data_IF_422363930039
#
_entry.id   IF_422363930039
#
_cell.length_a   1.000
_cell.length_b   1.000
_cell.length_c   1.000
_cell.angle_alpha   90.00
_cell.angle_beta   90.00
_cell.angle_gamma   90.00
#
_symmetry.space_group_name_H-M   'P 1'
#
loop_
_entity.id
_entity.type
_entity.pdbx_description
1 polymer ?
#
# COMPACT_ATOMS: atom_id res chain seq x y z
N UNK A 1 -4.66 30.21 -4.87
CA UNK A 1 -4.53 29.78 -3.75
C UNK A 1 -5.91 29.71 -3.01
N UNK A 2 -6.63 28.11 -3.31
CA UNK A 2 -8.08 28.10 -2.11
C UNK A 2 -7.57 28.31 -0.44
N UNK A 3 -8.09 29.55 0.04
CA UNK A 3 -7.73 29.84 1.22
C UNK A 3 -8.41 28.79 2.35
N UNK A 4 -9.56 28.04 1.98
CA UNK A 4 -10.41 27.05 2.71
C UNK A 4 -9.41 25.16 3.09
N UNK A 5 -8.34 25.51 1.94
CA UNK A 5 -7.60 24.75 1.82
C UNK A 5 -6.03 24.56 2.89
N UNK A 6 -6.03 26.04 2.98
CA UNK A 6 -4.70 26.25 3.46
C UNK A 6 -4.66 26.09 5.05
N UNK A 7 -3.70 25.61 5.36
CA UNK A 7 -3.47 25.65 7.37
C UNK A 7 -1.82 26.25 7.28
N UNK A 8 -2.01 27.32 8.09
CA UNK A 8 -0.71 28.15 8.41
C UNK A 8 -0.52 27.97 9.86
N UNK A 9 0.94 27.79 10.39
CA UNK A 9 1.44 27.76 11.77
C UNK A 9 1.53 26.68 12.61
N UNK A 10 1.07 25.83 11.53
CA UNK A 10 0.78 24.31 12.57
C UNK A 10 1.64 23.75 12.78
N UNK A 11 1.53 23.04 14.29
CA UNK A 11 2.14 22.04 14.56
C UNK A 11 2.32 20.09 14.28
N UNK A 12 1.57 20.42 13.61
CA UNK A 12 0.80 19.22 12.77
C UNK A 12 0.12 19.03 11.20
N UNK A 13 0.42 18.44 10.60
CA UNK A 13 -0.65 18.52 9.39
C UNK A 13 -0.93 17.22 8.55
N UNK A 14 -2.06 16.79 7.74
CA UNK A 14 -2.46 15.97 7.39
C UNK A 14 -1.89 16.29 5.85
N UNK A 15 -1.35 15.69 5.22
CA UNK A 15 -0.99 16.00 3.54
C UNK A 15 -0.61 14.92 2.94
N UNK A 16 -0.77 14.81 1.81
CA UNK A 16 -0.92 13.73 0.80
C UNK A 16 -0.70 12.12 1.07
N UNK A 17 -1.79 11.68 2.21
CA UNK A 17 -1.73 10.61 2.84
C UNK A 17 -1.00 10.13 3.94
N UNK A 18 -0.03 11.44 4.60
CA UNK A 18 1.02 11.12 5.71
C UNK A 18 0.38 12.08 6.79
N UNK A 19 0.84 11.88 7.36
CA UNK A 19 0.86 12.97 8.80
C UNK A 19 2.47 13.71 8.94
N UNK A 20 2.74 14.69 9.13
CA UNK A 20 3.44 15.53 9.01
C UNK A 20 3.62 16.32 10.34
N UNK A 21 4.46 16.22 11.07
CA UNK A 21 4.72 16.44 12.37
C UNK A 21 6.23 17.30 12.93
N UNK A 22 6.15 17.68 13.97
CA UNK A 22 7.91 18.19 14.21
C UNK A 22 9.02 17.50 14.34
N UNK A 23 8.56 16.28 14.98
CA UNK A 23 9.00 14.83 14.84
C UNK A 23 9.25 14.29 13.80
N UNK A 24 8.54 14.24 12.89
CA UNK A 24 9.14 13.74 11.47
C UNK A 24 7.00 13.63 10.53
N UNK A 25 7.37 12.34 9.90
CA UNK A 25 6.30 12.11 8.70
C UNK A 25 6.16 10.47 8.83
N UNK A 26 4.45 10.12 9.46
CA UNK A 26 3.61 8.89 9.35
C UNK A 26 2.89 9.12 8.71
N UNK A 27 2.54 7.29 8.23
CA UNK A 27 1.44 7.15 7.65
C UNK A 27 0.09 7.74 8.15
N UNK A 28 -1.25 7.91 7.67
CA UNK A 28 -2.37 8.16 8.14
C UNK A 28 -3.02 6.70 8.85
N UNK A 29 -3.88 6.35 9.43
CA UNK A 29 -3.74 5.58 9.93
C UNK A 29 -5.38 5.22 9.18
N UNK A 30 -6.05 5.95 8.86
CA UNK A 30 -6.87 5.51 7.77
C UNK A 30 -6.35 4.76 6.48
N UNK A 31 -4.72 5.42 6.36
CA UNK A 31 -4.96 4.67 4.49
C UNK A 31 -4.14 3.34 5.33
N UNK A 32 -3.52 3.43 6.50
CA UNK A 32 -2.68 1.72 6.77
C UNK A 32 -4.25 0.80 6.92
N UNK A 33 -5.04 1.48 7.62
CA UNK A 33 -6.44 0.70 7.49
C UNK A 33 -6.95 0.33 6.23
N UNK A 34 -6.86 1.10 5.49
CA UNK A 34 -7.37 0.61 4.16
C UNK A 34 -6.39 -0.37 3.77
N UNK A 35 -5.57 -0.55 4.08
CA UNK A 35 -4.63 -1.90 3.71
C UNK A 35 -4.66 -3.18 4.37
N UNK A 36 -5.13 -3.00 5.78
CA UNK A 36 -5.64 -4.09 5.77
C UNK A 36 -6.57 -4.56 5.59
N UNK A 37 -7.60 -3.57 5.80
CA UNK A 37 -8.78 -4.08 5.16
C UNK A 37 -9.15 -4.56 3.49
N UNK A 38 -7.80 -4.60 2.90
CA UNK A 38 -7.90 -5.01 1.44
C UNK A 38 -8.30 -6.34 1.17
N UNK A 39 -9.37 -6.90 0.62
CA UNK A 39 -10.03 -7.86 0.32
C UNK A 39 -8.47 -8.93 -0.65
N UNK A 40 -8.43 -9.58 -0.18
CA UNK A 40 -7.81 -11.03 -1.42
C UNK A 40 -7.99 -10.72 -2.52
N UNK A 41 -7.33 -9.74 -3.68
CA UNK A 41 -7.67 -9.64 -4.72
C UNK A 41 -7.71 -11.11 -6.20
N UNK A 42 -9.18 -11.19 -6.21
CA UNK A 42 -9.44 -12.43 -7.32
C UNK A 42 -8.58 -11.86 -8.84
N UNK A 43 -8.63 -10.86 -8.69
CA UNK A 43 -8.22 -10.50 -10.56
C UNK A 43 -7.04 -9.34 -10.00
N UNK A 44 -5.65 -9.63 -11.34
CA UNK A 44 -4.46 -8.84 -11.38
C UNK A 44 -4.45 -7.38 -10.84
N UNK A 45 -5.91 -7.06 -11.81
CA UNK A 45 -5.89 -5.52 -11.56
C UNK A 45 -6.22 -4.80 -10.32
N UNK A 46 -6.75 -5.62 -9.10
CA UNK A 46 -6.52 -5.76 -7.72
C UNK A 46 -5.27 -5.89 -7.34
N UNK A 47 -4.28 -7.06 -7.55
CA UNK A 47 -3.66 -7.55 -7.11
C UNK A 47 -2.74 -6.32 -6.93
N UNK A 48 -2.70 -5.37 -8.39
CA UNK A 48 -2.22 -3.99 -9.07
C UNK A 48 -1.84 -3.25 -7.70
N UNK A 49 -3.91 -2.67 -7.55
CA UNK A 49 -3.44 -1.84 -6.72
C UNK A 49 -3.72 -2.02 -5.58
N UNK A 50 -3.74 -3.45 -5.18
CA UNK A 50 -2.87 -3.29 -3.66
C UNK A 50 -1.28 -3.55 -3.28
N UNK A 51 -0.48 -3.61 -4.34
CA UNK A 51 1.07 -3.60 -4.45
C UNK A 51 1.14 -1.69 -4.76
N UNK A 52 0.42 -1.62 -5.31
CA UNK A 52 0.68 0.07 -5.65
C UNK A 52 0.37 0.87 -4.56
N UNK A 53 -0.59 0.43 -3.14
CA UNK A 53 -0.68 1.06 -2.29
C UNK A 53 -0.02 0.90 -0.84
N UNK A 54 0.80 -0.17 -1.00
CA UNK A 54 1.24 -1.08 -0.33
C UNK A 54 2.68 -0.24 -0.75
N UNK A 55 3.48 -0.28 -1.87
CA UNK A 55 4.57 0.37 -2.32
C UNK A 55 4.34 1.80 -1.84
N UNK A 56 3.51 2.71 -1.98
CA UNK A 56 3.26 4.16 -1.91
C UNK A 56 3.90 4.08 0.01
N UNK A 57 3.82 3.18 0.92
CA UNK A 57 4.13 3.20 2.19
C UNK A 57 5.01 2.13 2.54
N UNK A 58 5.86 2.45 1.09
CA UNK A 58 7.41 1.11 1.09
C UNK A 58 8.34 1.55 2.17
N UNK A 59 8.40 2.76 2.35
CA UNK A 59 9.45 3.48 3.59
C UNK A 59 9.23 3.04 4.97
N UNK A 60 7.82 2.57 5.45
CA UNK A 60 7.73 1.98 6.93
C UNK A 60 7.14 0.45 6.31
N UNK A 61 7.67 0.02 5.52
CA UNK A 61 7.52 -1.37 5.26
C UNK A 61 8.96 -2.13 4.96
N UNK A 62 9.46 -3.01 6.16
CA UNK A 62 10.39 -3.61 5.97
C UNK A 62 11.09 -3.99 4.86
N UNK A 63 11.89 -4.35 4.48
CA UNK A 63 12.37 -5.38 2.66
C UNK A 63 11.23 -5.16 1.94
N UNK A 64 10.48 -4.38 1.64
CA UNK A 64 9.60 -3.85 0.60
C UNK A 64 9.48 -4.87 -0.38
N UNK A 65 11.12 -4.75 -1.06
CA UNK A 65 10.89 -5.73 -2.50
C UNK A 65 11.04 -6.97 -2.35
N UNK A 66 11.57 -7.94 -1.05
CA UNK A 66 11.53 -8.95 -0.84
C UNK A 66 9.83 -9.49 0.07
N UNK A 67 9.40 -8.20 0.47
CA UNK A 67 7.74 -9.01 0.87
C UNK A 67 6.78 -8.87 -0.54
N UNK A 68 7.44 -7.76 -1.73
CA UNK A 68 6.04 -7.63 -2.33
C UNK A 68 6.74 -8.62 -3.52
N UNK A 69 7.61 -8.75 -3.31
CA UNK A 69 8.42 -10.08 -4.54
C UNK A 69 7.53 -11.63 -5.07
N UNK A 70 7.13 -12.19 -4.18
CA UNK A 70 5.68 -13.00 -4.35
C UNK A 70 4.81 -12.70 -5.19
N UNK A 71 4.06 -11.77 -4.76
CA UNK A 71 2.81 -10.79 -5.72
C UNK A 71 3.41 -10.00 -6.87
N UNK A 72 4.47 -10.00 -7.15
CA UNK A 72 5.20 -9.10 -8.42
C UNK A 72 5.18 -10.49 -9.12
N UNK A 73 5.33 -11.89 -8.91
CA UNK A 73 5.84 -12.82 -9.65
C UNK A 73 4.72 -13.38 -10.11
N UNK A 74 3.70 -13.00 -9.35
CA UNK A 74 1.73 -13.49 -9.92
C UNK A 74 1.76 -12.96 -11.06
N UNK A 75 2.29 -11.44 -11.17
CA UNK A 75 2.08 -10.60 -12.40
C UNK A 75 2.95 -11.04 -13.58
N UNK A 76 3.45 -11.63 -13.54
CA UNK A 76 5.11 -11.76 -14.47
C UNK A 76 4.34 -13.09 -15.18
N UNK A 77 3.99 -12.56 -16.69
CA UNK A 77 3.49 -13.80 -17.53
C UNK A 77 2.06 -13.72 -18.02
N UNK A 78 1.59 -12.94 -17.06
CA UNK A 78 -0.02 -12.43 -17.09
C UNK A 78 0.18 -11.71 -18.65
N UNK A 79 -0.47 -11.90 -19.77
CA UNK A 79 -0.80 -11.62 -21.21
C UNK A 79 -1.74 -10.41 -21.52
N UNK A 80 -2.83 -10.74 -20.77
CA UNK A 80 -3.91 -9.96 -20.37
C UNK A 80 -4.21 -9.10 -19.04
N UNK A 81 -5.28 -8.27 -19.57
CA UNK A 81 -4.96 -7.29 -18.62
C UNK A 81 -6.45 -7.68 -17.57
N UNK A 82 -6.47 -7.76 -16.12
CA UNK A 82 -7.92 -8.03 -15.22
C UNK A 82 -7.77 -9.82 -15.41
N UNK A 83 -6.73 -10.46 -15.60
CA UNK A 83 -7.35 -11.82 -15.82
C UNK A 83 -7.38 -12.44 -13.89
N UNK A 84 -8.14 -13.58 -13.66
CA UNK A 84 -8.47 -13.93 -12.53
C UNK A 84 -6.78 -14.70 -11.82
N UNK A 85 -6.56 -14.38 -11.14
CA UNK A 85 -5.12 -14.90 -10.40
C UNK A 85 -5.53 -15.96 -10.18
N UNK A 86 -4.38 -16.90 -10.01
CA UNK A 86 -3.78 -18.34 -9.03
C UNK A 86 -2.90 -17.62 -8.39
N UNK A 87 -3.54 -18.27 -6.74
CA UNK A 87 -2.78 -17.39 -6.05
C UNK A 87 -1.72 -19.13 -5.75
N UNK A 88 -0.23 -18.75 -5.35
CA UNK A 88 -0.11 -19.91 -4.18
C UNK A 88 0.68 -19.48 -2.89
N UNK A 89 0.54 -20.56 -2.30
CA UNK A 89 1.07 -20.23 -1.03
C UNK A 89 2.21 -18.96 -0.42
N UNK A 90 3.30 -19.19 -0.98
CA UNK A 90 4.54 -18.03 -0.91
C UNK A 90 3.63 -16.76 -1.29
N UNK A 91 2.11 -16.32 -2.20
CA UNK A 91 2.14 -15.33 -2.75
C UNK A 91 0.77 -14.79 -1.42
N UNK A 92 0.38 -15.45 -0.92
CA UNK A 92 -0.91 -15.38 -0.14
C UNK A 92 -0.31 -14.75 1.37
N UNK A 93 1.00 -15.57 1.80
CA UNK A 93 1.97 -15.09 2.74
C UNK A 93 2.05 -14.25 2.93
N UNK A 94 3.18 -13.27 1.92
CA UNK A 94 3.43 -12.49 1.41
C UNK A 94 2.55 -11.19 1.34
N UNK A 95 1.40 -11.32 1.42
CA UNK A 95 0.02 -10.41 1.28
C UNK A 95 -0.40 -10.13 3.16
N UNK A 96 -0.49 -10.97 3.46
CA UNK A 96 -0.74 -11.83 4.60
C UNK A 96 0.74 -10.89 5.66
N UNK A 97 1.77 -11.10 5.31
CA UNK A 97 3.26 -10.43 5.86
C UNK A 97 2.96 -8.81 5.09
N UNK A 98 2.65 -8.27 4.53
CA UNK A 98 2.50 -6.80 4.02
C UNK A 98 1.70 -6.33 4.86
N UNK A 99 0.49 -6.79 4.99
CA UNK A 99 -0.73 -6.34 5.97
C UNK A 99 0.07 -6.29 7.37
N UNK A 100 0.64 -7.55 7.93
CA UNK A 100 1.09 -7.04 9.22
C UNK A 100 2.25 -6.19 9.46
N UNK A 101 2.82 -5.73 8.61
CA UNK A 101 4.31 -5.16 8.62
C UNK A 101 3.96 -3.79 8.15
N UNK A 102 2.70 -3.52 7.94
CA UNK A 102 2.24 -1.72 7.68
C UNK A 102 1.20 -1.67 9.10
#
# INVERSE_FOLDING_TARGET
INPNKCVFGAQELKFLGVKITTEGILPLPEKVQAIHDFPLPTKSKGLQQFIGMANYYRRWLPEAAAALAPMHSLLKGLQRRNVVLTWTDAAIESFRQVKQKL
#
